data_IF_913193654630
#
_entry.id   IF_913193654630
#
_cell.length_a   1.000
_cell.length_b   1.000
_cell.length_c   1.000
_cell.angle_alpha   90.00
_cell.angle_beta   90.00
_cell.angle_gamma   90.00
#
_symmetry.space_group_name_H-M   'P 1'
#
loop_
_entity.id
_entity.type
_entity.pdbx_description
1 polymer ?
#
# COMPACT_ATOMS: atom_id res chain seq x y z
N UNK A 1 29.85 -13.85 -12.30
CA UNK A 1 28.51 -13.11 -13.09
C UNK A 1 27.46 -13.58 -12.97
N UNK A 2 27.46 -15.10 -13.22
CA UNK A 2 25.76 -15.92 -12.76
C UNK A 2 24.91 -15.19 -12.47
N UNK A 3 25.70 -14.85 -10.74
CA UNK A 3 24.83 -14.64 -9.67
C UNK A 3 24.24 -12.94 -9.53
N UNK A 4 25.79 -12.69 -9.74
CA UNK A 4 25.26 -10.67 -10.12
C UNK A 4 24.39 -10.27 -11.26
N UNK A 5 23.74 -11.23 -12.18
CA UNK A 5 22.89 -11.06 -13.06
C UNK A 5 21.66 -11.34 -12.77
N UNK A 6 21.50 -12.68 -11.80
CA UNK A 6 20.39 -12.91 -10.80
C UNK A 6 19.83 -12.17 -9.88
N UNK A 7 20.62 -11.50 -9.20
CA UNK A 7 20.35 -10.72 -8.13
C UNK A 7 19.79 -9.47 -8.77
N UNK A 8 20.40 -8.80 -9.67
CA UNK A 8 19.51 -7.66 -10.35
C UNK A 8 18.46 -8.12 -11.16
N UNK A 9 18.26 -9.27 -11.71
CA UNK A 9 16.48 -9.83 -11.87
C UNK A 9 15.43 -9.71 -10.84
N UNK A 10 16.29 -10.38 -9.80
CA UNK A 10 15.44 -10.29 -8.69
C UNK A 10 14.94 -9.02 -8.13
N UNK A 11 15.96 -8.20 -8.03
CA UNK A 11 16.30 -6.76 -7.57
C UNK A 11 15.10 -6.46 -8.59
N UNK A 12 15.19 -6.15 -9.74
CA UNK A 12 14.15 -5.89 -10.73
C UNK A 12 12.43 -6.18 -10.73
N UNK A 13 12.62 -7.69 -10.31
CA UNK A 13 10.90 -8.16 -9.95
C UNK A 13 10.79 -7.39 -8.69
N UNK A 14 11.51 -7.84 -7.59
CA UNK A 14 10.65 -6.72 -6.24
C UNK A 14 10.34 -5.52 -6.27
N UNK A 15 11.04 -4.52 -7.70
CA UNK A 15 10.71 -3.31 -7.72
C UNK A 15 9.49 -3.47 -8.19
N UNK A 16 9.53 -3.74 -9.40
CA UNK A 16 7.91 -4.09 -9.93
C UNK A 16 6.86 -4.22 -9.07
N UNK A 17 6.99 -5.33 -8.36
CA UNK A 17 5.76 -5.77 -7.14
C UNK A 17 5.75 -5.07 -6.36
N UNK A 18 6.80 -3.89 -5.75
CA UNK A 18 6.40 -3.02 -5.07
C UNK A 18 5.43 -1.81 -5.63
N UNK A 19 6.25 -1.82 -7.07
CA UNK A 19 4.88 -0.50 -7.75
C UNK A 19 3.83 -0.91 -7.96
N UNK A 20 3.32 -2.13 -8.55
CA UNK A 20 2.21 -2.56 -8.41
C UNK A 20 1.37 -2.55 -7.00
N UNK A 21 1.84 -2.97 -5.76
CA UNK A 21 1.38 -3.08 -4.59
C UNK A 21 1.13 -1.33 -4.36
N UNK A 22 2.01 -0.31 -4.42
CA UNK A 22 1.74 0.45 -4.27
C UNK A 22 0.48 1.12 -4.99
N UNK A 23 0.27 1.09 -6.28
CA UNK A 23 -0.76 1.53 -7.31
C UNK A 23 -1.74 0.79 -6.79
N UNK A 24 -2.12 -0.09 -6.16
CA UNK A 24 -3.59 -1.16 -5.50
C UNK A 24 -3.64 -0.30 -4.15
N UNK A 25 -2.75 0.36 -3.19
CA UNK A 25 -2.28 1.22 -2.48
C UNK A 25 -3.40 2.25 -2.44
N UNK A 26 -3.39 3.57 -3.92
CA UNK A 26 -3.47 4.28 -4.02
C UNK A 26 -4.72 4.42 -4.53
N UNK A 27 -5.19 3.48 -5.23
CA UNK A 27 -6.77 2.53 -5.42
C UNK A 27 -7.43 2.91 -3.88
N UNK A 28 -7.12 1.65 -2.85
CA UNK A 28 -7.76 1.75 -2.05
C UNK A 28 -8.00 3.40 -1.00
N UNK A 29 -6.97 3.74 -1.00
CA UNK A 29 -7.21 5.19 -0.19
C UNK A 29 -8.39 5.98 -1.09
N UNK A 30 -8.29 6.28 -2.55
CA UNK A 30 -9.40 6.77 -3.19
C UNK A 30 -10.04 6.07 -2.61
N UNK A 31 -10.49 5.11 -2.82
CA UNK A 31 -11.78 4.33 -2.36
C UNK A 31 -12.24 4.77 -0.54
N UNK A 32 -11.56 4.59 -0.15
CA UNK A 32 -11.63 5.32 1.69
C UNK A 32 -12.35 6.60 2.11
N UNK A 33 -11.56 7.49 1.07
CA UNK A 33 -11.76 8.73 1.08
C UNK A 33 -12.81 8.97 0.10
N UNK A 34 -13.60 8.34 -0.79
CA UNK A 34 -15.22 8.26 -1.44
C UNK A 34 -16.26 7.48 -0.35
N UNK A 35 -15.36 6.55 0.47
CA UNK A 35 -16.50 6.37 1.53
C UNK A 35 -16.77 7.03 2.29
N UNK A 36 -15.95 7.37 2.82
CA UNK A 36 -15.56 8.45 3.91
C UNK A 36 -16.76 9.67 3.86
N UNK A 37 -16.69 10.26 2.97
CA UNK A 37 -17.69 11.11 2.01
C UNK A 37 -19.04 10.82 2.06
N UNK A 38 -19.14 10.06 1.47
CA UNK A 38 -20.55 9.36 1.37
C UNK A 38 -20.58 9.26 3.02
N UNK A 39 -19.87 9.03 3.83
CA UNK A 39 -20.39 8.63 5.51
C UNK A 39 -21.16 9.92 5.50
N UNK A 40 -19.63 11.07 5.91
CA UNK A 40 -20.17 12.22 5.88
C UNK A 40 -21.33 12.98 5.47
N UNK A 41 -21.72 12.81 3.99
CA UNK A 41 -22.88 13.42 3.57
C UNK A 41 -24.51 12.43 4.37
N UNK A 42 -24.43 11.71 4.48
CA UNK A 42 -25.25 10.41 5.01
C UNK A 42 -25.57 11.06 6.50
N UNK A 43 -24.20 10.87 7.64
CA UNK A 43 -24.50 11.68 8.66
C UNK A 43 -25.04 13.20 8.33
N UNK A 44 -25.05 13.88 7.39
CA UNK A 44 -25.45 15.02 7.42
C UNK A 44 -27.23 15.15 7.32
N UNK A 45 -27.63 14.18 6.27
CA UNK A 45 -28.99 13.95 6.12
C UNK A 45 -29.49 13.51 6.60
N UNK A 46 -28.84 12.63 8.05
CA UNK A 46 -29.83 12.05 8.74
C UNK A 46 -29.69 13.16 10.26
N UNK A 47 -29.22 14.04 10.23
CA UNK A 47 -29.62 15.37 11.06
C UNK A 47 -30.45 15.87 10.68
N UNK A 48 -30.46 16.36 9.74
CA UNK A 48 -31.48 17.04 8.55
C UNK A 48 -33.03 16.51 8.69
N UNK A 49 -33.23 14.99 9.01
CA UNK A 49 -33.81 14.33 9.54
C UNK A 49 -34.74 14.53 10.90
N UNK A 50 -34.10 15.12 11.80
CA UNK A 50 -34.31 15.30 13.23
C UNK A 50 -34.76 16.80 13.22
N UNK A 51 -36.09 16.82 13.39
CA UNK A 51 -36.90 18.48 13.18
C UNK A 51 -37.44 18.25 14.63
N UNK A 52 -36.75 19.41 15.45
CA UNK A 52 -36.84 19.51 17.12
C UNK A 52 -37.69 20.84 16.41
N UNK A 53 -38.88 20.98 17.33
CA UNK A 53 -39.69 22.18 17.54
C UNK A 53 -40.74 22.66 16.34
N UNK A 54 -40.79 21.55 15.26
CA UNK A 54 -41.51 22.23 14.52
C UNK A 54 -43.27 21.11 14.29
N UNK A 55 -44.13 21.34 14.21
CA UNK A 55 -45.62 20.99 14.32
C UNK A 55 -45.32 20.24 12.56
N UNK A 56 -45.72 19.02 12.66
CA UNK A 56 -45.78 18.24 11.30
C UNK A 56 -46.75 17.16 11.70
N UNK A 57 -47.28 16.73 10.10
CA UNK A 57 -48.61 16.03 10.12
C UNK A 57 -48.36 14.40 10.70
N UNK A 58 -48.72 13.47 11.04
CA UNK A 58 -48.21 12.22 11.39
C UNK A 58 -47.54 11.70 10.15
N UNK A 59 -48.61 11.80 9.16
CA UNK A 59 -47.75 10.79 7.97
C UNK A 59 -46.41 11.42 7.67
N UNK A 60 -46.34 12.96 7.94
CA UNK A 60 -44.86 13.41 7.69
C UNK A 60 -43.61 12.59 8.57
N UNK A 61 -44.05 12.94 10.10
CA UNK A 61 -43.17 12.20 10.91
C UNK A 61 -42.57 10.35 10.76
N UNK A 62 -44.19 10.03 10.27
CA UNK A 62 -43.49 8.53 9.80
C UNK A 62 -42.53 8.30 8.63
N UNK A 63 -42.65 9.35 7.31
CA UNK A 63 -42.10 8.92 6.32
C UNK A 63 -41.16 9.65 6.75
N UNK A 64 -40.42 10.43 7.73
CA UNK A 64 -39.10 10.86 7.53
C UNK A 64 -38.36 9.82 8.86
N UNK A 65 -39.39 9.10 9.65
CA UNK A 65 -38.67 7.96 10.41
C UNK A 65 -38.50 6.79 9.62
N UNK A 66 -39.17 6.52 8.68
CA UNK A 66 -38.91 4.87 7.79
C UNK A 66 -37.71 5.96 6.72
N UNK A 67 -37.11 6.94 6.47
CA UNK A 67 -36.22 7.72 5.53
C UNK A 67 -34.87 7.55 6.63
N UNK A 68 -35.04 7.37 7.75
CA UNK A 68 -34.05 7.70 9.17
C UNK A 68 -33.39 6.28 9.24
N UNK A 69 -34.29 5.69 9.34
CA UNK A 69 -34.06 3.80 9.54
C UNK A 69 -33.30 3.16 8.35
N UNK A 70 -33.62 3.48 7.00
CA UNK A 70 -32.72 3.67 5.79
C UNK A 70 -32.15 3.90 5.67
N UNK A 71 -31.70 5.12 6.09
CA UNK A 71 -30.17 6.00 5.93
C UNK A 71 -29.36 5.81 7.35
N UNK A 72 -29.79 4.66 8.04
CA UNK A 72 -29.05 4.27 9.82
C UNK A 72 -28.54 3.07 8.96
N UNK A 73 -29.60 1.97 8.46
CA UNK A 73 -28.81 0.99 7.51
C UNK A 73 -27.95 1.35 6.54
N UNK A 74 -28.04 2.08 5.56
CA UNK A 74 -26.64 2.45 5.03
C UNK A 74 -25.71 3.02 5.55
N UNK A 75 -25.51 3.57 6.41
CA UNK A 75 -24.20 4.28 7.39
C UNK A 75 -23.82 2.92 7.72
N UNK A 76 -24.36 1.97 7.88
CA UNK A 76 -23.94 0.57 8.87
C UNK A 76 -23.12 0.00 7.59
N UNK A 77 -23.26 -0.05 6.23
CA UNK A 77 -22.56 -0.70 5.52
C UNK A 77 -21.45 -0.23 5.01
N UNK A 78 -21.69 1.39 5.03
CA UNK A 78 -20.73 2.04 4.50
C UNK A 78 -19.38 2.08 6.09
N UNK A 79 -19.42 2.20 7.19
CA UNK A 79 -19.04 2.03 7.93
C UNK A 79 -18.19 0.28 8.35
N UNK A 80 -18.66 -0.66 7.57
CA UNK A 80 -18.47 -2.54 7.41
C UNK A 80 -17.56 -1.63 6.11
N UNK A 81 -17.90 -1.21 5.28
CA UNK A 81 -16.68 -0.92 3.71
C UNK A 81 -15.32 -0.17 4.45
N UNK A 82 -15.71 1.04 5.15
CA UNK A 82 -14.46 1.93 5.66
C UNK A 82 -13.85 0.98 6.45
N UNK A 83 -13.80 -0.40 7.09
CA UNK A 83 -13.26 -0.68 8.16
C UNK A 83 -12.55 -1.96 6.91
N UNK A 84 -13.53 -2.75 6.33
CA UNK A 84 -13.08 -3.38 4.71
C UNK A 84 -11.77 -2.84 4.32
N UNK A 85 -12.22 -1.94 3.77
CA UNK A 85 -10.77 -1.30 3.01
C UNK A 85 -9.68 -0.43 3.79
N UNK A 86 -10.08 -0.31 5.43
CA UNK A 86 -8.95 0.14 5.98
C UNK A 86 -8.19 -1.38 6.13
N UNK A 87 -8.74 -2.15 6.69
CA UNK A 87 -8.03 -3.69 6.34
C UNK A 87 -7.02 -3.71 5.20
N UNK A 88 -7.69 -4.06 4.29
CA UNK A 88 -6.61 -4.04 3.28
C UNK A 88 -5.76 -3.08 3.01
N UNK A 89 -5.82 -1.71 3.24
CA UNK A 89 -4.57 -0.86 3.42
C UNK A 89 -3.80 -0.89 3.81
N UNK A 90 -3.85 -1.83 5.20
CA UNK A 90 -2.80 -1.99 6.38
C UNK A 90 -1.76 -3.30 5.85
N UNK A 91 -2.76 -4.41 4.87
CA UNK A 91 -1.68 -5.53 4.51
C UNK A 91 -1.01 -4.56 3.03
N UNK A 92 -1.59 -3.79 2.36
CA UNK A 92 -1.05 -3.70 1.06
C UNK A 92 0.31 -2.80 1.74
N UNK A 93 0.21 -1.91 2.97
CA UNK A 93 1.01 -1.23 3.52
C UNK A 93 2.21 -2.22 3.89
N UNK A 94 1.64 -3.49 4.48
CA UNK A 94 2.75 -4.57 5.27
C UNK A 94 3.26 -5.21 4.14
N UNK A 95 2.65 -5.33 3.00
CA UNK A 95 3.32 -5.93 1.45
C UNK A 95 4.51 -5.18 0.78
N UNK A 96 4.10 -3.49 0.80
CA UNK A 96 5.04 -2.69 0.51
C UNK A 96 6.64 -2.71 1.25
N UNK A 97 6.04 -2.98 2.88
CA UNK A 97 7.33 -3.08 3.84
C UNK A 97 8.49 -4.16 3.11
N UNK A 98 7.35 -5.59 3.01
CA UNK A 98 8.32 -6.45 2.51
C UNK A 98 9.09 -6.51 1.62
N UNK A 99 8.51 -6.14 0.22
CA UNK A 99 9.07 -5.53 -0.47
C UNK A 99 10.53 -4.60 -0.78
N UNK A 100 10.22 -3.52 0.42
CA UNK A 100 11.31 -2.68 0.49
C UNK A 100 12.54 -3.81 1.43
N UNK A 101 12.12 -4.50 1.96
CA UNK A 101 13.33 -4.85 3.02
C UNK A 101 13.88 -6.18 1.79
N UNK A 102 13.19 -6.75 1.10
CA UNK A 102 13.98 -7.55 -0.49
C UNK A 102 15.04 -6.74 -0.87
N UNK A 103 14.24 -5.65 -1.69
CA UNK A 103 15.21 -5.12 -2.56
C UNK A 103 16.25 -4.71 -1.62
N UNK A 104 16.45 -4.23 -0.32
CA UNK A 104 17.63 -3.75 0.51
C UNK A 104 18.51 -4.86 0.71
N UNK A 105 17.87 -6.05 1.34
CA UNK A 105 18.44 -7.29 1.21
C UNK A 105 19.47 -7.52 -0.31
N UNK A 106 18.63 -7.49 -0.94
CA UNK A 106 19.17 -7.79 -2.31
C UNK A 106 20.27 -7.18 -3.06
N UNK A 107 20.19 -5.55 -2.70
CA UNK A 107 20.71 -4.63 -3.13
C UNK A 107 21.86 -4.63 -1.97
N UNK A 108 22.21 -5.24 -0.69
CA UNK A 108 23.25 -5.13 0.07
C UNK A 108 23.92 -6.45 -0.55
N UNK A 109 23.53 -7.76 -1.13
CA UNK A 109 24.09 -8.17 -1.69
C UNK A 109 24.73 -8.45 -2.75
N UNK A 110 24.44 -7.46 -3.71
CA UNK A 110 24.86 -7.04 -4.97
C UNK A 110 26.18 -6.59 -4.46
N UNK A 111 26.09 -5.50 -3.58
CA UNK A 111 27.12 -4.51 -2.74
C UNK A 111 28.49 -5.76 -2.72
N UNK A 112 27.91 -6.83 -1.77
CA UNK A 112 29.10 -7.84 -1.47
C UNK A 112 30.01 -8.36 -2.40
N UNK A 113 28.45 -8.90 -3.14
CA UNK A 113 29.14 -9.37 -4.47
C UNK A 113 30.14 -8.96 -5.70
N UNK A 114 29.89 -7.32 -5.93
CA UNK A 114 30.48 -6.77 -6.59
C UNK A 114 32.16 -6.07 -6.09
N UNK A 115 31.85 -5.93 -4.42
CA UNK A 115 32.90 -6.19 -3.96
C UNK A 115 34.12 -7.26 -3.85
N UNK A 116 33.67 -8.15 -3.54
CA UNK A 116 34.34 -9.40 -3.88
C UNK A 116 35.02 -9.76 -5.35
N UNK A 117 34.19 -9.25 -6.19
CA UNK A 117 34.69 -9.33 -7.47
C UNK A 117 35.78 -8.53 -7.74
N UNK A 118 35.66 -7.19 -7.37
CA UNK A 118 36.79 -6.60 -7.11
C UNK A 118 38.03 -6.38 -6.75
N UNK A 119 37.89 -7.26 -5.88
CA UNK A 119 39.04 -8.12 -4.60
C UNK A 119 39.77 -9.14 -5.54
N UNK A 120 38.88 -9.88 -6.10
CA UNK A 120 39.00 -11.16 -6.83
C UNK A 120 40.17 -10.57 -7.93
N UNK A 121 39.80 -9.86 -9.00
CA UNK A 121 40.47 -8.99 -10.13
C UNK A 121 41.79 -7.97 -9.50
N UNK A 122 41.90 -7.59 -8.21
CA UNK A 122 42.70 -6.96 -7.90
C UNK A 122 43.90 -8.05 -7.41
N UNK A 123 43.78 -9.05 -6.87
CA UNK A 123 44.57 -10.20 -6.85
C UNK A 123 45.39 -10.75 -7.57
N UNK A 124 44.49 -11.14 -8.96
CA UNK A 124 44.98 -11.30 -9.82
C UNK A 124 45.86 -10.27 -10.66
N UNK A 125 45.23 -9.23 -11.33
CA UNK A 125 46.33 -7.94 -11.41
C UNK A 125 47.47 -7.94 -10.65
N UNK A 126 47.70 -8.43 -9.07
CA UNK A 126 49.43 -8.46 -8.53
C UNK A 126 49.79 -9.88 -8.16
N UNK A 127 48.95 -10.55 -8.88
CA UNK A 127 49.84 -11.50 -9.05
C UNK A 127 50.81 -11.49 -10.61
N UNK A 128 49.89 -11.12 -11.49
CA UNK A 128 50.54 -10.96 -12.86
C UNK A 128 51.39 -10.09 -12.44
N UNK A 129 51.61 -8.74 -11.88
CA UNK A 129 52.72 -7.92 -11.41
C UNK A 129 53.67 -8.64 -10.90
N UNK A 130 53.98 -9.53 -10.26
CA UNK A 130 54.64 -10.42 -9.44
C UNK A 130 55.38 -11.40 -10.39
N UNK A 131 54.51 -12.02 -11.46
CA UNK A 131 55.32 -12.97 -12.19
C UNK A 131 56.03 -12.16 -13.00
N UNK A 132 56.01 -10.75 -13.67
CA UNK A 132 56.47 -9.74 -14.36
C UNK A 132 57.62 -9.25 -13.71
N UNK A 133 57.71 -9.65 -12.59
CA UNK A 133 59.02 -8.98 -11.82
C UNK A 133 59.61 -9.72 -11.45
N UNK A 134 59.52 -11.06 -11.68
CA UNK A 134 60.38 -12.23 -11.36
C UNK A 134 61.12 -13.01 -12.35
N UNK A 135 60.95 -11.80 -13.52
CA UNK A 135 61.35 -12.63 -15.24
C UNK A 135 62.26 -11.56 -15.46
#
# INVERSE_FOLDING_TARGET
MGKSKLFHLMGRRSKNLKTQTQSKLGLISQKITKVKQLESDLNYNIEETIDVGIVQSVQLVQLKSKLREKMIQQKEIIENQIEFFTTEQIHLQNEVARHDLKIKKISERLKEINESDARLLELKRLDKELIFKKK
#
